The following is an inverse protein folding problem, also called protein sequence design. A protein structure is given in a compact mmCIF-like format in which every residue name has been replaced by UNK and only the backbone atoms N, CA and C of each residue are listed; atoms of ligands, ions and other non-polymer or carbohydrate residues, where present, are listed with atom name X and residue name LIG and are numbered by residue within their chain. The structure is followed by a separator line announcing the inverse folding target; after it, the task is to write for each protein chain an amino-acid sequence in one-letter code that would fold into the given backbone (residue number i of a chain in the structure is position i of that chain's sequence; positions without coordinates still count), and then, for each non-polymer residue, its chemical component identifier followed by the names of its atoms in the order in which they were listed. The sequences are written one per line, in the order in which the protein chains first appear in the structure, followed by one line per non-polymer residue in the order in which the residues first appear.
data_IF_335766646543
#
_entry.id   IF_335766646543
#
_cell.length_a   1.000
_cell.length_b   1.000
_cell.length_c   1.000
_cell.angle_alpha   90.00
_cell.angle_beta   90.00
_cell.angle_gamma   90.00
#
_symmetry.space_group_name_H-M   'P 1'
#
loop_
_entity.id
_entity.type
_entity.pdbx_description
1 polymer ?
#
# COMPACT_ATOMS: atom_id res chain seq x y z
N UNK A 1 0.76 -49.01 -38.20
CA UNK A 1 0.53 -48.83 -37.13
C UNK A 1 1.14 -48.19 -35.96
N UNK A 2 0.19 -46.96 -35.27
CA UNK A 2 0.97 -46.02 -34.44
C UNK A 2 2.14 -46.93 -32.98
N UNK A 3 2.97 -46.41 -33.07
CA UNK A 3 4.24 -46.20 -32.43
C UNK A 3 3.45 -45.24 -31.01
N UNK A 4 3.21 -45.78 -29.93
CA UNK A 4 2.62 -44.66 -28.54
C UNK A 4 4.41 -44.05 -27.99
N UNK A 5 4.11 -42.93 -27.75
CA UNK A 5 4.93 -42.18 -27.20
C UNK A 5 5.06 -42.46 -25.54
N UNK A 6 6.58 -42.68 -25.20
CA UNK A 6 6.74 -43.32 -23.91
C UNK A 6 6.68 -41.75 -22.81
N UNK A 7 5.84 -42.23 -21.87
CA UNK A 7 5.84 -41.45 -20.89
C UNK A 7 6.70 -40.95 -19.93
N UNK A 8 6.72 -39.51 -19.72
CA UNK A 8 7.35 -38.61 -18.87
C UNK A 8 7.73 -39.38 -17.60
N UNK A 9 9.14 -39.36 -17.36
CA UNK A 9 10.10 -40.37 -16.71
C UNK A 9 9.53 -39.20 -15.17
N UNK A 10 8.42 -39.76 -14.66
CA UNK A 10 8.79 -39.20 -13.07
C UNK A 10 9.86 -40.03 -12.43
N UNK A 11 11.04 -39.19 -11.26
CA UNK A 11 11.93 -39.68 -10.51
C UNK A 11 11.50 -40.08 -9.14
N UNK A 12 11.02 -41.25 -9.20
CA UNK A 12 10.91 -42.01 -7.87
C UNK A 12 11.95 -42.07 -7.11
N UNK A 13 13.09 -41.55 -6.92
CA UNK A 13 14.25 -41.56 -6.24
C UNK A 13 14.00 -40.85 -4.86
N UNK A 14 14.15 -41.43 -3.71
CA UNK A 14 13.80 -41.15 -2.48
C UNK A 14 15.02 -40.50 -1.82
N UNK A 15 15.06 -39.61 -1.58
CA UNK A 15 16.84 -38.59 -1.29
C UNK A 15 17.35 -37.88 -2.71
N UNK A 16 16.41 -37.73 -3.94
CA UNK A 16 17.21 -36.50 -4.35
C UNK A 16 16.96 -34.95 -3.78
N UNK A 17 18.35 -34.71 -3.85
CA UNK A 17 18.60 -33.33 -3.10
C UNK A 17 18.50 -32.31 -4.90
N UNK A 18 17.60 -31.98 -4.95
CA UNK A 18 17.85 -31.11 -6.42
C UNK A 18 18.34 -29.53 -5.47
N UNK A 19 19.36 -28.63 -6.06
CA UNK A 19 19.27 -27.29 -5.67
C UNK A 19 18.28 -26.42 -6.47
N UNK A 20 17.40 -26.05 -5.21
CA UNK A 20 16.35 -24.78 -5.33
C UNK A 20 17.27 -23.70 -5.43
N UNK A 21 17.33 -23.12 -6.09
CA UNK A 21 17.86 -21.85 -6.57
C UNK A 21 16.72 -21.12 -6.10
N UNK A 22 16.22 -20.41 -4.81
CA UNK A 22 15.88 -19.61 -4.52
C UNK A 22 15.99 -18.24 -4.88
N UNK A 23 15.57 -17.88 -5.55
CA UNK A 23 15.34 -16.69 -5.95
C UNK A 23 14.77 -15.41 -5.20
N UNK A 24 15.12 -14.67 -5.17
CA UNK A 24 14.44 -13.42 -3.96
C UNK A 24 13.96 -12.25 -5.10
N UNK A 25 12.81 -12.27 -5.05
CA UNK A 25 11.75 -10.93 -5.91
C UNK A 25 10.79 -10.41 -5.15
N UNK A 26 10.27 -9.23 -5.63
CA UNK A 26 9.48 -8.39 -5.07
C UNK A 26 8.03 -7.94 -5.77
N UNK A 27 7.15 -8.34 -5.68
CA UNK A 27 5.79 -7.80 -6.12
C UNK A 27 5.99 -6.78 -6.57
N UNK A 28 5.21 -6.51 -7.75
CA UNK A 28 4.88 -5.11 -8.59
C UNK A 28 3.26 -5.31 -8.82
N UNK A 29 2.80 -4.22 -8.95
CA UNK A 29 1.43 -4.14 -9.68
C UNK A 29 1.14 -4.09 -11.12
N UNK A 30 0.63 -4.93 -12.00
CA UNK A 30 0.73 -4.53 -13.36
C UNK A 30 -0.15 -3.37 -13.76
N UNK A 31 -1.11 -2.76 -13.19
CA UNK A 31 -2.43 -1.70 -13.55
C UNK A 31 -2.22 -0.49 -12.95
N UNK A 32 -0.72 0.00 -12.27
CA UNK A 32 -0.70 0.89 -11.08
C UNK A 32 -1.87 0.78 -10.32
N UNK A 33 -2.56 0.35 -9.82
CA UNK A 33 -3.29 0.04 -8.64
C UNK A 33 -3.12 -0.10 -7.05
N UNK A 34 -1.72 -0.54 -6.93
CA UNK A 34 -0.76 -0.72 -5.75
C UNK A 34 -0.64 -2.09 -5.38
N UNK A 35 -1.44 -2.50 -6.15
CA UNK A 35 -2.25 -4.30 -5.22
C UNK A 35 -1.53 -4.91 -6.50
N UNK A 36 -1.13 -6.18 -6.41
CA UNK A 36 -0.80 -7.40 -7.25
C UNK A 36 -1.84 -8.75 -6.95
N UNK A 37 -2.95 -8.55 -7.56
CA UNK A 37 -3.74 -10.17 -7.19
C UNK A 37 -2.95 -11.36 -7.55
N UNK A 38 -2.90 -12.41 -6.77
CA UNK A 38 -2.33 -13.64 -6.33
C UNK A 38 -3.51 -14.96 -6.19
N UNK A 39 -2.79 -16.07 -6.24
CA UNK A 39 -3.68 -17.06 -6.06
C UNK A 39 -3.12 -17.62 -5.00
N UNK A 40 -3.46 -17.81 -3.69
CA UNK A 40 -3.11 -18.68 -2.55
C UNK A 40 -3.09 -20.16 -2.55
N UNK A 41 -2.41 -21.24 -2.69
CA UNK A 41 -2.51 -22.12 -2.95
C UNK A 41 -2.92 -22.91 -2.16
N UNK A 42 -3.03 -22.86 -0.80
CA UNK A 42 -3.75 -23.47 0.54
C UNK A 42 -5.28 -23.58 0.29
N UNK A 43 -5.70 -22.72 -0.35
CA UNK A 43 -7.32 -22.36 0.11
C UNK A 43 -7.60 -22.37 -1.35
N UNK A 44 -6.81 -22.33 -2.89
CA UNK A 44 -7.18 -21.70 -3.94
C UNK A 44 -7.93 -20.30 -3.95
N UNK A 45 -7.92 -19.64 -2.99
CA UNK A 45 -8.74 -18.16 -2.85
C UNK A 45 -7.92 -16.93 -3.31
N UNK A 46 -8.35 -15.87 -3.91
CA UNK A 46 -7.77 -14.96 -4.50
C UNK A 46 -7.38 -13.69 -3.18
N UNK A 47 -5.81 -13.53 -3.26
CA UNK A 47 -5.61 -12.66 -2.15
C UNK A 47 -4.78 -11.11 -2.93
N UNK A 48 -4.84 -9.88 -2.71
CA UNK A 48 -4.06 -8.84 -3.20
C UNK A 48 -3.14 -8.56 -1.93
N UNK A 49 -1.56 -8.49 -2.74
CA UNK A 49 0.04 -8.29 -1.82
C UNK A 49 -0.31 -6.51 -2.78
N UNK A 50 0.29 -5.87 -1.61
CA UNK A 50 1.03 -4.70 -1.65
C UNK A 50 2.09 -4.84 -2.79
N UNK A 51 2.69 -3.67 -3.51
CA UNK A 51 3.94 -3.55 -4.29
C UNK A 51 5.16 -3.52 -2.71
N UNK A 52 6.24 -3.87 -3.62
CA UNK A 52 7.40 -4.38 -2.80
C UNK A 52 7.52 -5.29 -1.74
N UNK A 53 6.11 -6.63 -1.78
CA UNK A 53 6.37 -7.84 -0.85
C UNK A 53 7.45 -8.24 -1.27
N UNK A 54 8.13 -8.90 -0.78
CA UNK A 54 9.52 -9.74 -0.57
C UNK A 54 9.18 -11.22 -0.81
N UNK A 55 9.45 -11.94 -2.19
CA UNK A 55 8.80 -13.10 -2.03
C UNK A 55 10.10 -14.40 -2.70
N UNK A 56 9.57 -15.46 -2.14
CA UNK A 56 10.87 -16.69 -2.85
C UNK A 56 9.91 -17.65 -3.88
N UNK A 57 10.82 -17.35 -5.32
CA UNK A 57 10.22 -18.38 -6.08
C UNK A 57 10.63 -19.98 -5.98
N UNK A 58 9.53 -20.46 -5.90
CA UNK A 58 10.25 -22.05 -5.28
C UNK A 58 9.72 -22.82 -6.54
N UNK A 59 8.44 -22.56 -7.99
CA UNK A 59 8.81 -23.73 -8.91
C UNK A 59 8.16 -22.66 -10.11
N UNK A 60 8.93 -22.87 -11.23
CA UNK A 60 8.40 -22.10 -12.78
C UNK A 60 7.84 -22.95 -13.80
N UNK A 61 6.79 -22.86 -14.43
CA UNK A 61 6.19 -23.98 -15.14
C UNK A 61 4.78 -22.92 -15.97
N UNK A 62 3.59 -23.68 -15.94
CA UNK A 62 2.50 -22.71 -16.35
C UNK A 62 2.39 -21.88 -15.20
N UNK A 63 2.74 -21.83 -14.39
CA UNK A 63 2.31 -21.08 -13.07
C UNK A 63 3.71 -20.89 -12.11
N UNK A 64 4.21 -19.59 -11.93
CA UNK A 64 4.68 -19.36 -10.93
C UNK A 64 4.52 -19.57 -9.72
N UNK A 65 5.22 -20.08 -8.72
CA UNK A 65 5.19 -20.64 -7.25
C UNK A 65 5.81 -20.04 -6.37
N UNK A 66 5.43 -19.40 -5.73
CA UNK A 66 6.75 -18.82 -4.79
C UNK A 66 5.66 -18.61 -3.21
N UNK A 67 6.69 -18.75 -2.25
CA UNK A 67 6.45 -18.29 -0.76
C UNK A 67 6.67 -16.71 -0.73
N UNK A 68 5.34 -16.69 0.14
CA UNK A 68 5.12 -15.16 0.42
C UNK A 68 6.12 -14.96 1.65
N UNK A 69 7.25 -13.84 1.86
CA UNK A 69 8.08 -14.19 3.01
C UNK A 69 7.64 -12.62 4.04
N UNK A 70 6.42 -11.83 3.78
CA UNK A 70 6.48 -10.24 4.58
C UNK A 70 4.97 -10.26 4.38
N UNK A 71 4.03 -9.85 5.25
CA UNK A 71 3.42 -9.01 5.76
C UNK A 71 1.87 -9.99 6.01
N UNK A 72 0.90 -9.64 5.96
CA UNK A 72 -0.41 -10.77 6.16
C UNK A 72 -0.37 -11.86 5.91
N UNK A 73 -0.36 -12.42 4.74
CA UNK A 73 -0.10 -13.78 4.05
C UNK A 73 2.02 -14.34 4.47
N UNK A 74 2.66 -13.97 5.20
CA UNK A 74 3.55 -14.33 5.25
C UNK A 74 3.58 -16.25 5.37
N UNK A 75 4.75 -16.64 4.67
CA UNK A 75 4.68 -17.87 4.65
C UNK A 75 3.62 -18.77 3.82
N UNK A 76 2.44 -18.51 3.18
CA UNK A 76 1.95 -18.48 2.29
C UNK A 76 2.36 -19.16 1.29
N UNK A 77 1.81 -19.69 0.33
CA UNK A 77 2.38 -20.24 -1.22
C UNK A 77 1.63 -19.23 -1.66
N UNK A 78 2.31 -18.94 -3.18
CA UNK A 78 1.15 -18.39 -3.67
C UNK A 78 1.46 -18.88 -5.15
N UNK A 79 0.93 -18.20 -6.31
CA UNK A 79 0.99 -18.37 -7.70
C UNK A 79 0.47 -17.06 -8.46
N UNK A 80 0.99 -17.10 -9.75
CA UNK A 80 1.01 -16.03 -10.39
C UNK A 80 0.64 -17.41 -11.97
N UNK A 81 -0.55 -16.83 -13.15
CA UNK A 81 0.09 -17.52 -14.57
C UNK A 81 1.64 -16.92 -14.96
N UNK A 82 2.47 -17.88 -15.58
CA UNK A 82 3.90 -17.41 -16.21
C UNK A 82 3.93 -15.82 -16.92
N UNK A 83 3.36 -15.80 -17.61
CA UNK A 83 3.10 -14.15 -18.15
C UNK A 83 2.21 -12.97 -17.42
N UNK A 84 2.36 -13.05 -16.13
CA UNK A 84 1.99 -12.30 -14.93
C UNK A 84 3.26 -12.47 -13.94
N UNK A 85 4.20 -13.21 -13.88
CA UNK A 85 5.29 -13.24 -12.81
C UNK A 85 6.31 -12.77 -13.69
N UNK A 86 6.56 -12.81 -14.66
CA UNK A 86 7.64 -12.04 -15.29
C UNK A 86 7.62 -10.58 -15.27
N UNK A 87 6.29 -10.47 -15.45
CA UNK A 87 6.14 -8.68 -14.86
C UNK A 87 5.77 -7.92 -13.36
N UNK A 88 5.00 -8.88 -12.98
CA UNK A 88 5.00 -8.67 -11.35
C UNK A 88 5.69 -8.90 -10.26
N UNK A 89 6.91 -10.16 -10.34
CA UNK A 89 7.69 -10.60 -9.70
C UNK A 89 9.15 -9.94 -9.81
N UNK A 90 9.66 -8.86 -9.83
CA UNK A 90 10.69 -7.89 -9.97
C UNK A 90 11.87 -8.20 -9.46
N UNK A 91 13.02 -8.17 -9.86
CA UNK A 91 14.65 -7.83 -9.09
C UNK A 91 14.81 -6.36 -8.35
N UNK A 92 14.52 -6.12 -7.71
CA UNK A 92 14.69 -5.18 -6.90
C UNK A 92 15.18 -4.46 -5.57
N UNK A 93 16.19 -3.21 -5.33
CA UNK A 93 16.67 -2.93 -3.87
C UNK A 93 15.42 -2.23 -3.52
N UNK A 94 15.24 -2.27 -2.09
CA UNK A 94 14.13 -1.17 -0.99
C UNK A 94 15.05 -0.64 -0.03
N UNK A 95 14.83 0.97 0.36
CA UNK A 95 15.18 1.35 1.03
C UNK A 95 14.68 1.49 2.65
N UNK A 96 15.48 1.62 3.70
CA UNK A 96 15.50 1.12 4.76
C UNK A 96 14.29 1.58 5.57
N UNK A 97 13.48 2.73 5.13
CA UNK A 97 12.56 3.35 6.11
C UNK A 97 12.55 4.53 5.48
N UNK A 98 11.09 5.19 4.97
CA UNK A 98 11.05 6.61 4.22
C UNK A 98 10.86 7.54 5.80
N UNK A 99 11.30 8.34 5.39
CA UNK A 99 11.14 9.53 6.47
C UNK A 99 9.77 10.85 5.35
N UNK A 100 9.14 10.94 6.59
CA UNK A 100 8.06 12.17 6.30
C UNK A 100 7.98 13.11 7.06
N UNK A 101 8.16 14.57 6.87
CA UNK A 101 8.34 15.66 7.61
C UNK A 101 6.92 16.04 7.22
N UNK A 102 6.02 16.44 8.29
CA UNK A 102 4.40 17.49 7.51
C UNK A 102 4.57 18.87 9.01
N UNK A 103 5.02 19.91 8.54
CA UNK A 103 4.45 20.91 9.04
C UNK A 103 3.57 21.31 8.87
N UNK A 104 3.19 22.05 10.03
CA UNK A 104 1.52 22.91 10.46
C UNK A 104 1.89 24.61 9.79
N UNK A 105 1.01 24.59 9.35
CA UNK A 105 0.99 26.11 8.60
C UNK A 105 -0.37 26.70 9.36
N UNK A 106 -1.02 26.81 9.03
CA UNK A 106 -2.39 27.19 9.67
C UNK A 106 -3.95 26.85 9.01
N UNK A 107 -4.71 27.48 9.20
CA UNK A 107 -6.27 27.35 8.82
C UNK A 107 -6.71 27.97 7.67
N UNK A 108 -6.56 27.50 6.04
CA UNK A 108 -6.64 27.93 5.19
C UNK A 108 -8.39 27.55 5.16
N UNK A 109 -9.66 28.37 4.29
CA UNK A 109 -10.52 27.75 3.50
C UNK A 109 -10.62 27.32 2.29
N UNK A 110 -10.49 26.01 1.57
CA UNK A 110 -9.89 25.33 0.64
C UNK A 110 -11.09 25.04 -0.16
N UNK A 111 -11.24 25.24 -1.78
CA UNK A 111 -12.35 24.51 -2.73
C UNK A 111 -11.39 23.75 -3.29
N UNK A 112 -12.41 22.50 -2.85
CA UNK A 112 -11.84 21.24 -4.02
C UNK A 112 -12.40 21.11 -4.84
N UNK A 113 -12.40 21.38 -6.15
CA UNK A 113 -13.05 20.96 -7.45
C UNK A 113 -13.66 19.80 -7.81
N UNK A 114 -12.38 18.53 -7.57
CA UNK A 114 -13.05 17.24 -7.33
C UNK A 114 -14.41 17.22 -6.68
N UNK A 115 -14.28 17.22 -5.26
CA UNK A 115 -15.13 17.49 -4.59
C UNK A 115 -16.34 18.19 -4.44
N UNK A 116 -16.22 19.10 -5.28
CA UNK A 116 -17.34 20.65 -5.36
C UNK A 116 -17.72 20.76 -4.21
N UNK A 117 -16.98 21.41 -3.13
CA UNK A 117 -17.33 21.79 -1.74
C UNK A 117 -15.73 23.01 -0.82
N UNK A 118 -16.01 23.12 0.12
CA UNK A 118 -15.36 24.27 0.36
C UNK A 118 -15.37 23.65 2.15
N UNK A 119 -13.42 23.30 2.45
CA UNK A 119 -13.83 23.02 4.13
C UNK A 119 -12.91 24.32 4.24
N UNK A 120 -12.55 24.41 5.67
CA UNK A 120 -11.43 24.98 6.50
C UNK A 120 -10.61 24.18 6.74
N UNK A 121 -9.26 23.57 6.47
CA UNK A 121 -8.49 23.09 6.67
C UNK A 121 -7.58 22.88 7.36
N UNK A 122 -6.86 22.71 8.54
CA UNK A 122 -5.61 22.57 8.59
C UNK A 122 -4.46 22.10 7.62
N UNK A 123 -4.23 23.38 7.06
CA UNK A 123 -2.76 22.98 5.79
C UNK A 123 -1.33 22.89 6.44
N UNK A 124 -0.46 22.30 5.74
CA UNK A 124 0.95 21.94 6.17
C UNK A 124 1.49 21.43 5.11
N UNK A 125 2.72 21.70 4.80
CA UNK A 125 3.86 20.80 4.08
C UNK A 125 4.46 19.50 4.68
N UNK A 126 4.21 18.53 3.53
CA UNK A 126 5.12 17.62 3.94
C UNK A 126 6.24 17.38 2.90
N UNK A 127 7.08 17.53 3.77
CA UNK A 127 8.56 17.13 3.00
C UNK A 127 9.12 15.73 2.83
N UNK A 128 9.93 15.15 2.41
CA UNK A 128 10.15 14.03 1.45
C UNK A 128 10.60 13.67 0.14
N UNK A 129 12.23 12.78 0.73
CA UNK A 129 12.98 12.62 -0.39
C UNK A 129 13.33 13.73 -1.12
N UNK A 130 13.41 15.18 -0.71
CA UNK A 130 13.98 16.48 -1.27
C UNK A 130 13.12 17.17 -1.54
N UNK A 131 11.90 16.39 -1.41
CA UNK A 131 10.47 17.43 -2.65
C UNK A 131 9.51 17.76 -1.48
N UNK A 132 8.68 18.58 -1.49
CA UNK A 132 7.58 19.14 -1.06
C UNK A 132 6.39 19.04 -1.88
N UNK A 133 5.09 18.25 -0.93
CA UNK A 133 3.66 18.45 -1.24
C UNK A 133 3.03 18.67 -0.31
N UNK A 134 2.10 20.18 -1.07
CA UNK A 134 0.97 20.77 0.07
C UNK A 134 -0.04 19.51 0.94
N UNK A 135 -0.56 19.37 2.30
CA UNK A 135 -1.05 18.24 2.60
C UNK A 135 -2.03 19.57 3.74
N UNK A 136 -2.96 18.69 3.73
CA UNK A 136 -4.21 18.83 4.74
C UNK A 136 -4.12 17.75 6.10
N UNK A 137 -3.82 18.50 7.43
CA UNK A 137 -3.83 17.44 8.57
C UNK A 137 -4.93 17.42 9.39
N UNK A 138 -5.92 18.22 8.94
CA UNK A 138 -7.19 18.62 9.67
C UNK A 138 -8.30 18.87 8.42
N UNK A 139 -9.91 19.08 9.00
CA UNK A 139 -10.62 19.54 8.32
C UNK A 139 -11.76 19.62 9.29
N UNK A 140 -12.54 20.68 9.49
CA UNK A 140 -13.83 21.16 10.11
C UNK A 140 -14.75 20.34 9.60
N UNK A 141 -14.78 18.73 10.12
CA UNK A 141 -15.82 18.08 9.48
C UNK A 141 -16.06 17.09 10.90
N UNK A 142 -16.84 16.35 11.07
CA UNK A 142 -17.42 15.56 12.03
C UNK A 142 -17.26 14.10 11.10
N UNK A 143 -16.53 13.05 11.37
CA UNK A 143 -16.40 11.38 10.99
C UNK A 143 -16.76 10.53 11.86
N UNK A 144 -17.18 9.29 11.22
CA UNK A 144 -17.73 8.08 11.51
C UNK A 144 -16.61 6.58 12.21
N UNK A 145 -16.02 7.69 13.25
CA UNK A 145 -15.08 6.34 13.90
C UNK A 145 -15.67 4.87 13.44
N UNK A 146 -15.10 3.78 12.46
CA UNK A 146 -15.43 2.31 13.09
C UNK A 146 -14.33 1.64 13.24
N UNK A 147 -14.38 0.89 14.92
CA UNK A 147 -13.55 -0.01 15.41
C UNK A 147 -14.41 -1.02 15.93
N UNK A 148 -13.91 -2.41 16.41
CA UNK A 148 -14.39 -3.26 17.37
C UNK A 148 -14.08 -3.02 18.81
N UNK A 149 -15.64 -2.77 19.30
CA UNK A 149 -15.44 -2.20 20.77
C UNK A 149 -16.73 -1.20 21.17
N UNK A 150 -16.84 -1.17 22.71
CA UNK A 150 -17.94 -0.23 23.08
C UNK A 150 -17.49 1.27 22.81
N UNK A 151 -17.68 1.81 22.41
CA UNK A 151 -18.16 3.43 22.44
C UNK A 151 -17.42 3.81 20.86
N UNK A 152 -17.22 2.63 19.78
CA UNK A 152 -16.15 3.42 19.00
C UNK A 152 -17.51 2.76 17.66
N UNK A 153 -18.61 3.34 17.79
CA UNK A 153 -19.71 4.08 16.77
C UNK A 153 -20.10 5.19 17.04
N UNK A 154 -19.06 6.46 17.31
CA UNK A 154 -20.05 7.69 17.09
C UNK A 154 -18.72 8.59 16.52
N UNK A 155 -20.11 9.70 16.33
CA UNK A 155 -19.36 10.94 15.52
C UNK A 155 -18.54 11.88 16.46
N UNK A 156 -17.34 11.67 15.94
CA UNK A 156 -15.77 12.28 16.22
C UNK A 156 -16.02 13.72 15.75
N UNK A 157 -15.59 14.82 16.02
CA UNK A 157 -14.73 15.60 15.75
C UNK A 157 -13.15 15.60 14.75
N UNK A 158 -13.22 16.09 14.00
CA UNK A 158 -11.73 15.80 12.97
C UNK A 158 -10.19 16.67 14.11
N UNK A 159 -9.24 15.40 14.35
CA UNK A 159 -8.62 16.42 14.79
C UNK A 159 -6.92 15.92 14.25
N UNK A 160 -6.31 16.68 14.23
CA UNK A 160 -4.62 16.57 13.63
C UNK A 160 -3.76 15.67 14.49
N UNK A 161 -3.52 14.64 14.17
CA UNK A 161 -2.59 14.10 14.89
C UNK A 161 -1.65 15.14 16.11
N UNK A 162 -1.25 14.71 16.98
CA UNK A 162 -0.22 15.34 17.92
C UNK A 162 0.73 15.75 17.71
N UNK A 163 1.51 16.81 17.55
CA UNK A 163 3.11 16.63 17.64
C UNK A 163 3.71 14.89 18.16
N UNK A 164 4.50 14.85 16.85
CA UNK A 164 5.61 13.86 17.62
C UNK A 164 5.77 13.11 16.45
N UNK A 165 6.52 11.95 16.56
CA UNK A 165 6.96 11.14 15.24
C UNK A 165 6.58 9.63 15.30
N UNK A 166 5.91 9.12 14.74
CA UNK A 166 5.09 7.71 14.21
C UNK A 166 5.58 7.08 13.48
N UNK A 167 5.63 5.65 13.68
CA UNK A 167 5.63 4.94 12.65
C UNK A 167 4.79 4.65 11.24
N UNK A 168 4.99 4.38 10.22
CA UNK A 168 3.83 4.20 9.25
C UNK A 168 4.02 2.83 8.82
N UNK A 169 2.98 1.81 8.95
CA UNK A 169 2.93 0.36 8.65
C UNK A 169 2.56 0.65 6.99
N UNK A 170 3.04 -0.45 6.12
CA UNK A 170 2.70 -1.23 5.27
C UNK A 170 1.44 -1.36 4.86
N UNK A 171 0.62 -0.63 3.73
CA UNK A 171 -0.79 -0.83 3.60
C UNK A 171 -1.00 -2.76 3.19
N UNK A 172 -2.47 -3.37 3.98
CA UNK A 172 -2.69 -4.39 3.68
C UNK A 172 -3.92 -4.57 3.12
N UNK A 173 -4.43 -3.37 2.65
CA UNK A 173 -6.09 -3.58 2.00
C UNK A 173 -6.00 -2.20 1.21
N UNK A 174 -6.96 -2.64 -0.07
CA UNK A 174 -7.04 -1.66 -0.93
C UNK A 174 -8.50 -1.14 0.31
N UNK A 175 -8.09 0.54 0.55
CA UNK A 175 -9.79 1.31 1.06
C UNK A 175 -10.48 1.20 -0.34
N UNK A 176 -11.79 1.88 -0.23
CA UNK A 176 -12.68 1.56 -1.01
C UNK A 176 -12.57 2.61 -2.18
N UNK A 177 -12.49 2.48 -3.44
CA UNK A 177 -12.37 3.35 -4.22
C UNK A 177 -13.24 4.61 -4.78
N UNK A 178 -14.55 4.33 -3.88
CA UNK A 178 -15.29 5.20 -4.37
C UNK A 178 -14.79 6.30 -3.48
N UNK A 179 -14.25 6.73 -2.53
CA UNK A 179 -13.65 7.21 -1.87
C UNK A 179 -12.85 8.56 -2.09
N UNK A 180 -12.12 7.80 -2.93
CA UNK A 180 -10.87 8.35 -4.18
C UNK A 180 -10.78 8.86 -5.24
N UNK A 181 -11.60 8.22 -6.47
CA UNK A 181 -11.46 7.70 -7.79
C UNK A 181 -12.78 8.95 -8.62
N UNK A 182 -12.98 9.58 -7.57
CA UNK A 182 -13.06 10.89 -8.04
C UNK A 182 -12.51 12.15 -8.28
N UNK A 183 -11.36 11.80 -7.13
CA UNK A 183 -9.82 12.60 -7.61
C UNK A 183 -9.19 12.40 -9.16
N UNK A 184 -9.98 11.44 -9.44
CA UNK A 184 -9.31 10.68 -10.98
C UNK A 184 -9.66 11.65 -12.29
N UNK A 185 -11.48 11.13 -12.36
CA UNK A 185 -12.08 11.61 -13.02
C UNK A 185 -13.10 12.50 -13.01
N UNK A 186 -13.07 13.15 -11.57
CA UNK A 186 -13.90 14.48 -11.89
C UNK A 186 -13.57 15.69 -12.59
N UNK A 187 -14.24 16.67 -12.97
CA UNK A 187 -13.15 18.12 -13.30
C UNK A 187 -12.60 18.30 -12.24
N UNK A 188 -10.88 18.97 -12.52
CA UNK A 188 -10.00 19.38 -11.38
C UNK A 188 -10.14 18.26 -10.68
N UNK A 189 -10.03 17.20 -10.98
CA UNK A 189 -8.97 16.03 -10.87
C UNK A 189 -8.03 15.96 -11.38
N UNK A 190 -7.13 14.68 -11.46
CA UNK A 190 -5.58 14.38 -12.20
C UNK A 190 -5.85 12.84 -12.48
N UNK A 191 -6.00 12.97 -13.88
CA UNK A 191 -5.74 11.68 -14.59
C UNK A 191 -4.66 10.69 -14.64
N UNK A 192 -3.54 11.52 -14.22
CA UNK A 192 -2.33 10.71 -13.97
C UNK A 192 -2.57 10.51 -12.61
N UNK A 193 -3.37 10.77 -11.39
CA UNK A 193 -3.16 10.21 -10.32
C UNK A 193 -3.25 8.51 -10.50
N UNK A 194 -2.21 7.49 -9.62
CA UNK A 194 -2.43 6.47 -9.59
C UNK A 194 -2.65 5.61 -7.92
N UNK A 195 -2.32 4.64 -7.37
CA UNK A 195 -2.77 3.99 -6.21
C UNK A 195 -3.22 4.86 -5.47
N UNK A 196 -4.24 5.42 -5.89
CA UNK A 196 -5.16 6.48 -4.85
C UNK A 196 -5.83 5.56 -3.88
N UNK A 197 -6.08 3.61 -3.95
CA UNK A 197 -6.67 3.25 -2.90
C UNK A 197 -5.97 2.96 -2.10
N UNK A 198 -4.56 2.75 -1.74
CA UNK A 198 -3.85 2.61 -0.78
C UNK A 198 -3.00 3.60 -0.07
N UNK A 199 -3.44 3.39 0.99
CA UNK A 199 -3.41 4.31 2.47
C UNK A 199 -2.19 3.70 3.50
N UNK A 200 -1.27 4.40 3.38
CA UNK A 200 -0.43 3.93 4.91
C UNK A 200 -0.61 4.21 6.36
N UNK A 201 -1.26 3.23 6.88
CA UNK A 201 -1.86 3.43 8.55
C UNK A 201 -0.39 3.51 9.34
N UNK A 202 -1.19 5.04 10.01
CA UNK A 202 -0.35 5.36 11.06
C UNK A 202 -0.27 4.76 12.27
N UNK A 203 0.95 4.05 13.03
CA UNK A 203 0.73 3.65 14.10
C UNK A 203 0.38 5.07 15.70
N UNK A 204 -0.71 4.07 15.79
CA UNK A 204 -0.75 5.65 16.84
C UNK A 204 -1.96 5.09 17.98
N UNK A 205 -1.35 4.39 19.10
CA UNK A 205 -2.64 4.10 20.38
C UNK A 205 -3.91 4.82 21.02
N UNK A 206 -4.18 5.89 20.21
CA UNK A 206 -4.99 6.76 20.96
C UNK A 206 -6.10 6.26 19.42
N UNK A 207 -5.63 5.33 18.25
CA UNK A 207 -6.87 5.30 17.25
C UNK A 207 -6.46 3.69 17.00
N UNK A 208 -7.51 3.16 16.12
CA UNK A 208 -7.07 2.23 15.83
C UNK A 208 -6.49 2.03 14.42
N UNK A 209 -5.80 2.62 14.48
CA UNK A 209 -4.80 2.65 13.12
C UNK A 209 -5.83 3.68 11.98
N UNK A 210 -6.67 4.63 12.40
CA UNK A 210 -7.35 5.15 11.80
C UNK A 210 -6.94 6.31 11.24
N UNK A 211 -5.93 6.53 11.38
CA UNK A 211 -4.89 7.78 11.10
C UNK A 211 -4.15 7.03 9.51
N UNK A 212 -3.97 8.11 8.65
CA UNK A 212 -3.48 7.37 7.46
C UNK A 212 -2.51 8.43 6.74
N UNK A 213 -1.49 8.10 6.01
CA UNK A 213 -0.84 8.86 4.61
C UNK A 213 -1.25 8.18 3.63
N UNK A 214 -2.42 9.58 2.66
CA UNK A 214 -3.55 9.07 1.86
C UNK A 214 -3.27 10.01 1.29
N UNK A 215 -3.76 9.82 -0.62
CA UNK A 215 -4.46 12.01 -1.03
C UNK A 215 -5.45 11.47 -1.16
N UNK A 216 -5.70 13.08 -0.86
CA UNK A 216 -7.45 13.48 -1.24
C UNK A 216 -7.41 15.19 -0.49
N UNK A 217 -8.43 15.75 -0.80
CA UNK A 217 -8.95 17.36 -0.64
C UNK A 217 -9.42 17.45 0.71
N UNK A 218 -9.31 16.29 2.20
CA UNK A 218 -10.04 16.36 3.09
C UNK A 218 -9.62 15.62 3.88
N UNK A 219 -9.12 15.74 4.83
CA UNK A 219 -8.58 15.39 6.11
C UNK A 219 -9.26 14.81 7.71
N UNK A 220 -9.65 14.20 7.80
CA UNK A 220 -10.28 13.24 9.52
C UNK A 220 -9.52 13.00 10.39
N UNK A 221 -8.38 14.11 10.39
CA UNK A 221 -7.08 13.89 11.29
C UNK A 221 -5.95 13.18 10.41
N UNK A 222 -5.65 12.50 9.45
CA UNK A 222 -4.82 12.16 8.66
C UNK A 222 -3.72 12.98 8.25
N UNK A 223 -2.50 12.52 7.64
CA UNK A 223 -1.85 13.02 6.74
C UNK A 223 -2.21 12.80 5.60
N UNK A 224 -2.90 14.05 4.44
CA UNK A 224 -3.88 13.57 3.84
C UNK A 224 -2.86 14.80 2.23
N UNK A 225 -2.40 13.87 1.71
CA UNK A 225 -2.12 14.87 0.43
C UNK A 225 -3.16 15.40 -0.51
N UNK A 226 -2.79 16.91 -0.08
CA UNK A 226 -3.94 17.30 -0.81
C UNK A 226 -3.62 17.95 -2.55
N UNK A 227 -2.49 17.56 -2.52
CA UNK A 227 -1.64 18.17 -4.17
C UNK A 227 -1.67 16.36 -4.92
N UNK A 228 -3.03 16.37 -5.35
CA UNK A 228 -2.83 15.13 -6.29
C UNK A 228 -2.14 15.06 -7.23
N UNK A 229 -0.66 15.73 -7.59
CA UNK A 229 -0.28 15.65 -8.84
C UNK A 229 1.38 14.65 -7.61
N UNK A 230 1.12 15.10 -6.33
CA UNK A 230 2.53 14.45 -5.89
C UNK A 230 2.23 13.10 -4.89
N UNK A 231 1.28 12.56 -5.27
CA UNK A 231 0.82 11.08 -4.49
C UNK A 231 1.47 10.21 -5.09
N UNK A 232 2.08 10.17 -6.06
CA UNK A 232 2.48 9.01 -6.84
C UNK A 232 3.73 9.13 -6.27
N UNK A 233 4.24 10.10 -6.37
CA UNK A 233 5.77 10.18 -5.60
C UNK A 233 6.07 9.74 -4.02
N UNK A 234 5.03 10.29 -3.32
CA UNK A 234 4.59 10.31 -1.92
C UNK A 234 4.63 8.44 -1.76
N UNK A 235 3.71 8.11 -2.60
CA UNK A 235 3.15 6.53 -2.66
C UNK A 235 5.12 5.58 -3.31
N UNK A 236 5.08 6.17 -4.25
CA UNK A 236 6.66 5.09 -4.70
C UNK A 236 7.47 5.32 -3.30
N UNK A 237 7.47 6.47 -2.53
CA UNK A 237 9.09 6.83 -1.69
C UNK A 237 8.46 5.81 -0.71
N UNK A 238 7.43 5.75 -0.26
CA UNK A 238 7.07 5.16 1.01
C UNK A 238 6.96 3.47 0.39
N UNK A 239 6.50 2.69 -0.29
CA UNK A 239 6.55 1.62 -0.41
C UNK A 239 7.71 0.61 -1.09
N UNK A 240 8.27 1.51 -1.60
CA UNK A 240 10.27 1.47 -1.62
C UNK A 240 10.59 1.26 -0.88
N UNK A 241 10.18 1.54 0.13
CA UNK A 241 11.02 1.57 1.59
C UNK A 241 10.59 0.20 2.28
N UNK A 242 11.38 -0.30 3.20
CA UNK A 242 10.62 -1.09 4.67
C UNK A 242 11.83 -0.86 5.43
N UNK A 243 11.37 -0.60 6.81
CA UNK A 243 12.59 -0.59 8.04
C UNK A 243 12.78 -1.70 8.75
N UNK A 244 12.10 -2.82 8.58
CA UNK A 244 12.37 -3.72 9.35
C UNK A 244 12.34 -4.77 8.43
N UNK A 245 12.87 -6.25 8.93
CA UNK A 245 12.91 -7.86 8.16
C UNK A 245 11.42 -8.53 7.75
N UNK A 246 10.22 -7.63 8.74
CA UNK A 246 9.39 -8.32 9.03
C UNK A 246 8.40 -7.46 7.44
N UNK A 247 8.68 -6.76 6.94
CA UNK A 247 7.68 -5.60 6.25
C UNK A 247 6.74 -5.23 6.64
N UNK A 248 6.92 -4.71 7.90
CA UNK A 248 5.83 -4.25 8.36
C UNK A 248 5.73 -2.71 8.68
N UNK A 249 6.77 -2.27 8.62
CA UNK A 249 6.87 -0.80 8.37
C UNK A 249 7.60 -0.27 7.17
N UNK A 250 6.74 0.81 6.50
CA UNK A 250 7.48 1.73 5.60
C UNK A 250 8.27 3.06 5.96
N UNK A 251 8.18 3.14 7.13
CA UNK A 251 9.10 4.74 7.12
C UNK A 251 8.01 5.35 8.64
N UNK A 252 8.56 6.84 8.61
CA UNK A 252 8.02 6.95 10.00
C UNK A 252 7.54 8.87 9.35
N UNK A 253 6.61 9.57 10.24
CA UNK A 253 5.97 10.41 10.07
C UNK A 253 6.21 11.16 11.61
N UNK A 254 6.92 12.48 10.83
CA UNK A 254 7.18 13.73 12.40
C UNK A 254 6.27 15.06 12.30
N UNK A 255 4.90 15.18 12.81
CA UNK A 255 4.66 16.12 12.77
C UNK A 255 4.92 17.30 13.84
N UNK A 256 4.80 18.33 13.07
CA UNK A 256 5.63 19.66 13.46
C UNK A 256 4.80 20.73 14.02
#
# INVERSE_FOLDING_TARGET
MNQVIARARTNTAANSVHQAVVTTKYTKSPDMSGWLKVQLESSGQMAFLPEFVKVSVIKEGSRTHFIILEGEYKRETASLKSENAAKCLVAATRGSGAKLVAKMKGRERLYSKPRNDTHNQLVGTLSFNGQTSMISLDSDVKFWETAPGPGFHTWKQSKPLPKGTYKILAPQHAHNPDSTEFYVTYPGGNPDLKYHTVWFPIEYAATANSNFVHVGNLSEGCVTIYDLTKWNDVYRYLISNRSDKEGKYVGIVTIE
#
